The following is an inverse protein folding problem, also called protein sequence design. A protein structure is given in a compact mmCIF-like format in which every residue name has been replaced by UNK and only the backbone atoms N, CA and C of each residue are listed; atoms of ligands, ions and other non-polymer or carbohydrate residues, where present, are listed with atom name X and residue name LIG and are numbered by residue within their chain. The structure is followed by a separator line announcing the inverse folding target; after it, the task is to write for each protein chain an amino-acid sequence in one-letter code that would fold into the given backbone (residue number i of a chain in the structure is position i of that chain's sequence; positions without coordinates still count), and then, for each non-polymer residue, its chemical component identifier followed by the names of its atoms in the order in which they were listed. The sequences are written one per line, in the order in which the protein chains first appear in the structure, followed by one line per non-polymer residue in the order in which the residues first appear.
data_IF_477807281039
#
_entry.id   IF_477807281039
#
_cell.length_a   1.000
_cell.length_b   1.000
_cell.length_c   1.000
_cell.angle_alpha   90.00
_cell.angle_beta   90.00
_cell.angle_gamma   90.00
#
_symmetry.space_group_name_H-M   'P 1'
#
loop_
_entity.id
_entity.type
_entity.pdbx_description
1 polymer ?
#
# COMPACT_ATOMS: atom_id res chain seq x y z
N UNK A 1 10.38 -8.58 20.50
CA UNK A 1 9.90 -8.65 19.23
C UNK A 1 9.07 -10.17 19.09
N UNK A 2 8.53 -10.51 18.74
CA UNK A 2 7.74 -11.77 18.27
C UNK A 2 8.63 -12.86 16.90
N UNK A 3 8.88 -13.82 17.14
CA UNK A 3 9.26 -14.76 16.21
C UNK A 3 8.72 -14.87 14.98
N UNK A 4 9.53 -15.10 13.72
CA UNK A 4 8.50 -15.59 12.65
C UNK A 4 7.37 -16.54 12.29
N UNK A 5 8.27 -17.69 14.00
CA UNK A 5 7.20 -19.03 13.79
C UNK A 5 5.60 -18.08 14.12
N UNK A 6 5.88 -17.57 15.42
CA UNK A 6 4.82 -16.78 15.94
C UNK A 6 3.64 -15.92 15.02
N UNK A 7 4.78 -15.21 14.23
CA UNK A 7 3.70 -14.21 12.81
C UNK A 7 3.13 -15.02 11.96
N UNK A 8 3.97 -16.28 11.50
CA UNK A 8 3.16 -17.18 10.72
C UNK A 8 1.36 -17.93 11.21
N UNK A 9 1.66 -17.89 12.73
CA UNK A 9 0.38 -18.27 12.91
C UNK A 9 -0.81 -17.29 12.93
N UNK A 10 -0.65 -16.23 12.26
CA UNK A 10 -1.64 -15.30 11.88
C UNK A 10 -2.23 -15.43 10.36
N UNK A 11 -1.34 -16.07 9.42
CA UNK A 11 -1.69 -16.41 8.27
C UNK A 11 -1.95 -17.95 8.26
N UNK A 12 -2.97 -18.09 6.86
CA UNK A 12 -3.40 -19.84 6.82
C UNK A 12 -2.16 -20.12 5.90
N UNK A 13 -1.81 -21.54 6.10
CA UNK A 13 -0.52 -22.31 5.74
C UNK A 13 -0.19 -22.18 4.53
N UNK A 14 -1.31 -22.21 3.52
CA UNK A 14 -0.85 -21.61 2.25
C UNK A 14 0.38 -20.66 2.07
N UNK A 15 0.17 -19.42 2.93
CA UNK A 15 0.76 -18.51 3.08
C UNK A 15 2.35 -18.47 3.84
N UNK A 16 2.59 -19.92 4.14
CA UNK A 16 3.58 -19.72 4.96
C UNK A 16 4.97 -19.76 4.07
N UNK A 17 5.06 -20.10 2.65
CA UNK A 17 5.74 -19.60 1.60
C UNK A 17 6.54 -18.25 1.45
N UNK A 18 5.61 -17.71 1.71
CA UNK A 18 5.94 -16.41 1.85
C UNK A 18 6.80 -15.69 2.87
N UNK A 19 7.67 -16.23 3.46
CA UNK A 19 8.21 -15.48 4.68
C UNK A 19 8.57 -14.24 4.87
N UNK A 20 9.29 -13.82 3.61
CA UNK A 20 9.67 -12.30 3.14
C UNK A 20 8.53 -11.25 3.50
N UNK A 21 7.55 -11.80 2.98
CA UNK A 21 6.02 -11.01 2.61
C UNK A 21 5.39 -10.80 4.29
N UNK A 22 5.41 -12.19 5.17
CA UNK A 22 4.91 -11.90 6.03
C UNK A 22 5.93 -10.98 6.59
N UNK A 23 7.23 -11.46 6.89
CA UNK A 23 7.63 -10.44 8.21
C UNK A 23 7.83 -8.87 7.82
N UNK A 24 7.83 -8.61 6.55
CA UNK A 24 7.32 -7.31 5.90
C UNK A 24 6.23 -7.22 6.46
N UNK A 25 5.12 -7.39 6.14
CA UNK A 25 3.75 -6.92 6.56
C UNK A 25 3.65 -6.68 8.08
N UNK A 26 4.36 -7.68 9.14
CA UNK A 26 4.52 -7.14 10.30
C UNK A 26 5.37 -6.15 10.84
N UNK A 27 6.09 -6.08 10.27
CA UNK A 27 7.32 -4.26 10.59
C UNK A 27 6.05 -3.07 10.00
N UNK A 28 5.39 -3.79 8.81
CA UNK A 28 4.51 -2.60 8.55
C UNK A 28 3.65 -2.30 9.22
N UNK A 29 2.85 -3.09 10.35
CA UNK A 29 2.14 -3.13 11.49
C UNK A 29 2.86 -2.09 12.36
N UNK A 30 4.01 -2.43 12.76
CA UNK A 30 4.75 -1.76 13.37
C UNK A 30 4.94 -0.51 13.70
N UNK A 31 5.20 0.00 12.07
CA UNK A 31 5.54 0.98 11.98
C UNK A 31 4.34 1.87 11.89
N UNK A 32 3.16 1.48 11.54
CA UNK A 32 2.08 2.40 11.46
C UNK A 32 1.35 2.19 12.91
N UNK A 33 1.93 1.58 13.76
CA UNK A 33 1.55 1.50 15.07
C UNK A 33 1.98 2.98 15.57
N UNK A 34 3.42 3.31 15.56
CA UNK A 34 4.23 4.07 15.93
C UNK A 34 3.98 5.67 15.33
N UNK A 35 3.57 5.23 14.01
CA UNK A 35 3.55 6.34 13.18
C UNK A 35 1.21 6.95 13.72
N UNK A 36 0.97 6.33 13.89
CA UNK A 36 -0.73 6.69 14.85
C UNK A 36 0.23 7.12 16.10
N UNK A 37 0.87 6.53 16.69
CA UNK A 37 0.61 7.03 17.84
C UNK A 37 1.89 8.43 18.22
N UNK A 38 2.23 8.52 17.14
CA UNK A 38 3.17 9.92 17.27
C UNK A 38 2.37 11.40 17.67
N UNK A 39 2.70 12.29 17.79
CA UNK A 39 2.55 13.71 17.80
C UNK A 39 2.10 14.16 16.30
N UNK A 40 2.34 13.16 15.19
CA UNK A 40 2.20 13.64 13.72
C UNK A 40 0.67 12.71 13.13
N UNK A 41 0.18 12.31 13.97
CA UNK A 41 -0.80 11.23 13.42
C UNK A 41 -2.20 11.81 12.98
N UNK A 42 -2.30 13.24 13.69
CA UNK A 42 -3.03 13.48 12.82
C UNK A 42 -3.10 14.17 11.43
N UNK A 43 -1.68 14.60 10.87
CA UNK A 43 -1.47 14.94 9.79
C UNK A 43 -1.45 14.16 8.57
N UNK A 44 -1.47 12.31 9.15
CA UNK A 44 -1.66 11.35 7.92
C UNK A 44 -2.76 10.98 7.74
N UNK A 45 -3.14 10.20 6.59
CA UNK A 45 -4.13 9.42 6.69
C UNK A 45 -3.57 8.48 5.52
N UNK A 46 -3.49 7.01 6.16
CA UNK A 46 -3.26 5.80 5.41
C UNK A 46 -3.73 5.49 4.10
N UNK A 47 -3.25 5.15 2.74
CA UNK A 47 -3.82 5.39 1.92
C UNK A 47 -2.98 3.77 0.65
N UNK A 48 -2.96 3.72 -0.87
CA UNK A 48 -2.08 3.35 -1.29
C UNK A 48 -2.69 1.14 -1.20
N UNK A 49 -1.64 0.64 -1.46
CA UNK A 49 -1.98 -0.67 -1.81
C UNK A 49 -1.67 -1.46 -0.66
N UNK A 50 -1.03 -0.82 0.41
CA UNK A 50 -0.99 -1.47 1.67
C UNK A 50 -2.00 -1.29 2.73
N UNK A 51 -2.38 -0.35 2.98
CA UNK A 51 -4.38 0.05 3.15
C UNK A 51 -4.87 -0.68 2.53
N UNK A 52 -5.23 -1.33 1.42
CA UNK A 52 -6.06 -1.99 0.55
C UNK A 52 -5.62 -4.00 1.23
N UNK A 53 -4.52 -3.74 1.67
CA UNK A 53 -3.91 -4.98 1.99
C UNK A 53 -4.16 -5.48 3.59
N UNK A 54 -4.02 -4.31 4.36
CA UNK A 54 -4.11 -4.30 5.88
C UNK A 54 -5.51 -3.92 6.33
N UNK A 55 -6.25 -3.54 6.08
CA UNK A 55 -7.61 -3.08 6.77
C UNK A 55 -8.39 -3.74 5.64
N UNK A 56 -8.33 -3.58 4.20
CA UNK A 56 -9.66 -4.60 3.35
C UNK A 56 -9.41 -5.67 3.16
N UNK A 57 -8.27 -6.49 3.58
CA UNK A 57 -8.00 -7.76 3.52
C UNK A 57 -8.12 -8.19 1.68
N UNK A 58 -7.55 -7.38 1.23
CA UNK A 58 -6.78 -7.68 -0.42
C UNK A 58 -5.98 -8.97 -0.77
N UNK A 59 -6.20 -9.84 -1.79
CA UNK A 59 -5.40 -10.78 -1.54
C UNK A 59 -3.73 -11.05 -2.65
N UNK A 60 -3.36 -9.97 -2.01
CA UNK A 60 -1.58 -9.43 -2.48
C UNK A 60 -0.87 -9.15 -1.56
N UNK A 61 0.09 -9.27 -1.18
CA UNK A 61 0.89 -9.07 -0.56
C UNK A 61 1.77 -7.16 -0.83
N UNK A 62 2.23 -6.39 -0.53
CA UNK A 62 2.33 -4.77 -0.62
C UNK A 62 3.39 -4.89 0.27
N UNK A 63 4.23 -3.46 -0.15
CA UNK A 63 5.47 -3.44 0.06
C UNK A 63 5.77 -1.74 1.17
N UNK A 64 5.26 -1.34 0.61
CA UNK A 64 5.37 0.46 0.83
C UNK A 64 4.35 0.58 1.58
N UNK A 65 4.33 1.70 2.24
CA UNK A 65 3.92 2.38 3.46
C UNK A 65 3.09 3.97 3.05
N UNK A 66 1.75 4.14 2.17
CA UNK A 66 1.53 5.47 1.45
C UNK A 66 0.83 6.26 2.55
N UNK A 67 1.18 7.62 2.36
CA UNK A 67 0.27 8.28 3.53
C UNK A 67 -0.12 9.50 2.66
N UNK A 68 -1.60 9.94 2.82
CA UNK A 68 -1.54 11.52 2.68
C UNK A 68 -1.52 12.38 3.60
N UNK A 69 -0.68 13.30 2.87
CA UNK A 69 -0.48 14.65 4.09
C UNK A 69 -1.25 15.55 4.12
N UNK A 70 -1.67 15.98 5.39
CA UNK A 70 -2.63 17.10 5.76
C UNK A 70 -1.97 18.20 6.44
N UNK A 71 -0.60 18.54 5.97
CA UNK A 71 0.39 19.85 6.32
C UNK A 71 1.47 18.93 7.34
N UNK A 72 1.83 17.82 7.06
CA UNK A 72 3.02 17.63 7.50
C UNK A 72 4.48 18.31 6.83
N UNK A 73 5.30 19.19 7.62
CA UNK A 73 6.30 19.92 7.29
C UNK A 73 7.20 19.02 6.94
N UNK A 74 8.66 19.40 6.05
CA UNK A 74 9.84 18.28 5.81
C UNK A 74 10.49 17.78 7.08
N UNK A 75 10.46 19.28 7.99
CA UNK A 75 11.27 18.90 9.44
C UNK A 75 10.17 17.56 10.15
N UNK A 76 9.46 18.23 10.53
CA UNK A 76 8.36 17.08 11.07
C UNK A 76 8.14 15.79 10.53
N UNK A 77 8.17 15.02 9.33
CA UNK A 77 8.57 14.28 8.73
C UNK A 77 9.81 13.89 9.30
N UNK A 78 10.92 14.39 8.88
CA UNK A 78 12.13 14.35 9.38
C UNK A 78 12.41 13.38 10.91
N UNK A 79 11.84 14.54 11.29
CA UNK A 79 11.54 14.03 13.07
C UNK A 79 10.71 12.81 13.13
N UNK A 80 9.32 12.47 12.82
CA UNK A 80 8.94 11.62 12.71
C UNK A 80 10.05 10.16 12.39
N UNK A 81 10.79 10.33 11.29
CA UNK A 81 12.09 9.15 11.06
C UNK A 81 12.11 8.53 12.07
N UNK A 82 12.93 9.66 12.71
CA UNK A 82 13.67 9.48 13.97
C UNK A 82 13.01 8.90 15.22
N UNK A 83 11.45 9.16 14.91
CA UNK A 83 10.57 8.66 16.50
C UNK A 83 10.61 7.43 16.01
N UNK A 84 10.39 6.70 14.32
CA UNK A 84 10.10 5.48 14.39
C UNK A 84 10.93 4.91 14.60
N UNK A 85 12.78 5.22 14.11
CA UNK A 85 13.71 4.16 14.18
C UNK A 85 14.18 4.15 15.73
N UNK A 86 13.71 5.14 16.49
CA UNK A 86 14.42 4.86 18.05
C UNK A 86 12.78 3.92 18.79
N UNK A 87 11.56 4.41 18.12
CA UNK A 87 10.78 2.99 18.56
C UNK A 87 10.96 1.47 18.55
N UNK A 88 11.60 1.27 17.11
CA UNK A 88 11.80 0.38 16.96
C UNK A 88 13.19 -0.20 17.17
N UNK A 89 13.85 0.77 17.65
CA UNK A 89 15.59 0.22 18.08
C UNK A 89 15.27 -0.03 19.62
N UNK A 90 13.85 0.24 20.40
CA UNK A 90 13.88 -0.33 21.87
C UNK A 90 12.98 -1.25 21.58
N UNK A 91 12.50 -1.56 20.43
CA UNK A 91 11.71 -3.49 20.46
C UNK A 91 13.11 -4.34 20.00
N UNK A 92 14.05 -4.13 19.96
CA UNK A 92 15.19 -5.17 19.85
C UNK A 92 15.20 -4.81 18.14
N UNK A 93 15.14 -4.28 16.99
CA UNK A 93 15.52 -3.92 15.94
C UNK A 93 16.63 -3.10 15.83
N UNK A 94 17.26 -3.82 14.75
CA UNK A 94 18.24 -2.78 14.12
C UNK A 94 18.08 -2.28 13.42
N UNK A 95 17.80 -0.85 13.27
CA UNK A 95 17.14 0.10 11.81
C UNK A 95 18.05 1.17 11.49
N UNK A 96 18.03 1.22 10.13
CA UNK A 96 19.05 2.55 9.37
C UNK A 96 17.72 3.08 8.78
N UNK A 97 18.18 4.58 8.71
CA UNK A 97 16.86 5.44 8.48
C UNK A 97 17.59 6.48 7.24
N UNK A 98 16.73 6.39 6.33
CA UNK A 98 17.41 7.35 4.99
C UNK A 98 16.23 8.01 4.39
N UNK A 99 15.73 9.60 4.63
CA UNK A 99 14.76 10.56 4.39
C UNK A 99 15.04 11.36 2.99
N UNK A 100 14.48 11.41 1.86
CA UNK A 100 14.74 11.72 0.82
C UNK A 100 13.26 13.05 0.72
N UNK A 101 13.76 14.28 0.36
CA UNK A 101 12.49 15.68 0.62
C UNK A 101 12.36 15.81 -1.13
N UNK A 102 11.83 15.37 -1.66
CA UNK A 102 11.95 16.17 -3.04
C UNK A 102 10.19 16.39 -4.02
N UNK A 103 9.57 17.61 -3.24
CA UNK A 103 8.27 16.78 -3.77
C UNK A 103 7.41 16.22 -2.65
N UNK A 104 7.17 15.00 -3.02
CA UNK A 104 7.26 14.00 -2.22
C UNK A 104 7.97 13.47 -1.15
N UNK A 105 7.77 13.04 0.30
CA UNK A 105 8.59 12.70 1.10
C UNK A 105 8.72 11.24 1.09
N UNK A 106 10.19 10.82 1.62
CA UNK A 106 10.19 9.09 1.06
C UNK A 106 11.42 8.86 2.84
N UNK A 107 10.97 8.22 3.33
CA UNK A 107 11.15 7.50 4.11
C UNK A 107 12.08 6.21 4.05
N UNK A 108 12.99 5.53 3.87
CA UNK A 108 13.25 4.52 3.61
C UNK A 108 13.68 3.87 5.05
N UNK A 109 13.16 2.78 5.40
CA UNK A 109 12.93 2.18 6.75
C UNK A 109 13.94 0.92 6.14
N UNK A 110 15.36 0.70 6.65
CA UNK A 110 16.07 -0.61 6.44
C UNK A 110 16.32 -1.39 7.93
N UNK A 111 16.00 -2.32 7.62
CA UNK A 111 16.54 -3.10 8.68
C UNK A 111 17.44 -4.59 8.13
N UNK A 112 18.57 -3.90 9.28
CA UNK A 112 19.94 -4.93 8.49
C UNK A 112 19.85 -6.83 9.16
N UNK A 113 20.58 -7.08 9.27
CA UNK A 113 20.58 -8.48 9.37
C UNK A 113 19.30 -9.39 10.23
N UNK A 114 18.28 -8.60 9.62
CA UNK A 114 16.54 -9.27 10.11
C UNK A 114 16.39 -10.26 9.28
N UNK A 115 16.81 -10.38 8.46
CA UNK A 115 16.56 -11.82 7.26
C UNK A 115 17.35 -12.97 7.71
N UNK A 116 18.59 -12.52 8.24
CA UNK A 116 19.48 -13.31 8.61
C UNK A 116 19.36 -14.10 9.91
N UNK A 117 18.92 -13.07 11.11
CA UNK A 117 18.37 -13.85 12.18
C UNK A 117 17.23 -14.58 12.23
N UNK A 118 16.27 -14.05 11.29
CA UNK A 118 15.25 -15.13 11.00
C UNK A 118 15.25 -16.23 10.26
N UNK A 119 16.46 -16.43 9.80
CA UNK A 119 16.77 -17.46 8.78
C UNK A 119 16.37 -17.75 7.59
N UNK A 120 16.16 -16.84 7.01
CA UNK A 120 15.84 -16.08 5.71
C UNK A 120 16.81 -15.68 4.68
N UNK A 121 17.95 -15.64 5.09
CA UNK A 121 19.27 -15.34 4.08
C UNK A 121 20.49 -16.03 4.87
N UNK A 122 21.39 -15.95 4.35
CA UNK A 122 22.52 -16.66 4.78
C UNK A 122 23.86 -15.20 4.26
N UNK A 123 22.67 -14.33 4.15
CA UNK A 123 24.08 -12.74 4.14
C UNK A 123 23.41 -11.78 5.16
N UNK A 124 24.52 -11.16 5.55
CA UNK A 124 24.09 -10.48 7.17
C UNK A 124 24.15 -8.92 6.45
N UNK A 125 24.64 -8.88 4.29
CA UNK A 125 23.95 -7.85 4.23
C UNK A 125 22.89 -7.30 3.72
N UNK A 126 21.84 -8.29 3.34
CA UNK A 126 20.43 -8.31 3.30
C UNK A 126 19.85 -7.52 3.64
N UNK A 127 19.37 -6.35 3.41
CA UNK A 127 18.42 -5.99 4.23
C UNK A 127 16.79 -5.92 3.76
N UNK A 128 15.52 -6.21 4.59
CA UNK A 128 14.64 -5.78 4.71
C UNK A 128 14.48 -4.37 4.51
N UNK A 129 13.77 -3.74 3.51
CA UNK A 129 13.22 -2.20 3.10
C UNK A 129 12.17 -1.82 2.89
N UNK A 130 11.39 -1.41 3.93
CA UNK A 130 10.18 -0.63 3.87
C UNK A 130 10.30 0.72 3.66
N UNK A 131 9.82 1.30 2.57
CA UNK A 131 9.32 2.58 2.27
C UNK A 131 8.32 3.25 2.58
N UNK A 132 8.16 4.49 3.45
CA UNK A 132 7.48 5.35 4.35
C UNK A 132 7.29 6.62 2.92
N UNK A 133 6.01 6.98 2.30
CA UNK A 133 5.86 7.55 1.54
C UNK A 133 4.55 8.91 1.82
N UNK A 134 4.80 10.11 1.70
CA UNK A 134 3.58 11.09 1.75
C UNK A 134 3.59 12.27 1.16
N UNK A 135 2.81 12.24 0.31
CA UNK A 135 2.66 13.51 -0.59
C UNK A 135 1.06 14.09 -0.30
N UNK A 136 1.12 15.29 -0.17
CA UNK A 136 -0.21 15.80 -0.08
C UNK A 136 -1.04 15.71 -1.47
N UNK A 137 -2.56 15.09 -1.55
CA UNK A 137 -3.04 15.14 -2.68
C UNK A 137 -3.65 16.42 -2.74
N UNK A 138 -4.01 17.06 -1.96
CA UNK A 138 -4.39 18.39 -2.29
C UNK A 138 -5.93 18.37 -2.78
N UNK A 139 -6.73 17.36 -2.40
CA UNK A 139 -8.08 17.00 -2.45
C UNK A 139 -8.58 16.60 -1.07
N UNK A 140 -9.82 17.54 -0.28
CA UNK A 140 -10.28 17.62 0.91
C UNK A 140 -10.97 16.10 1.05
N UNK A 141 -11.45 14.99 1.99
CA UNK A 141 -11.81 14.27 2.41
C UNK A 141 -12.08 13.97 3.85
N UNK A 142 -13.12 13.32 4.19
CA UNK A 142 -13.28 12.93 5.56
C UNK A 142 -13.10 11.42 5.86
N UNK A 143 -12.20 11.41 6.60
CA UNK A 143 -10.75 10.17 6.72
C UNK A 143 -12.12 9.41 8.14
N UNK A 144 -11.77 7.60 7.79
CA UNK A 144 -12.49 7.13 9.07
C UNK A 144 -11.08 6.58 9.52
N UNK A 145 -11.85 5.98 10.67
CA UNK A 145 -10.73 5.34 12.09
C UNK A 145 -10.66 4.10 11.55
N UNK A 146 -9.83 3.46 11.69
CA UNK A 146 -10.00 1.36 11.93
C UNK A 146 -9.04 1.58 12.92
N UNK A 147 -9.40 0.75 13.86
CA UNK A 147 -8.63 -0.22 14.66
C UNK A 147 -7.86 -1.36 14.07
N UNK A 148 -6.08 -1.17 14.12
CA UNK A 148 -5.75 -2.74 13.87
C UNK A 148 -5.66 -3.24 14.79
N UNK A 149 -5.63 -4.30 14.76
CA UNK A 149 -5.62 -5.23 15.89
C UNK A 149 -5.17 -6.61 15.12
N UNK A 150 -3.59 -6.97 15.05
CA UNK A 150 -2.80 -8.10 14.66
C UNK A 150 -1.54 -8.09 15.06
N UNK A 151 -0.92 -9.32 15.65
CA UNK A 151 0.31 -9.92 15.87
C UNK A 151 0.33 -8.94 17.49
N UNK A 152 0.95 -8.39 17.98
CA UNK A 152 1.30 -7.95 18.96
C UNK A 152 1.34 -5.68 18.85
N UNK A 153 0.65 -5.90 17.88
CA UNK A 153 -0.05 -4.32 17.72
C UNK A 153 -1.75 -3.96 18.01
N UNK A 154 -1.74 -3.17 18.74
CA UNK A 154 -2.91 -2.30 18.86
C UNK A 154 -3.24 -1.04 18.83
N UNK A 155 -3.85 -0.59 17.74
CA UNK A 155 -4.13 0.58 17.39
C UNK A 155 -5.03 1.35 16.86
N UNK A 156 -5.06 2.81 16.84
CA UNK A 156 -6.66 3.64 15.82
C UNK A 156 -5.83 4.00 15.01
N UNK A 157 -5.62 3.75 13.90
CA UNK A 157 -5.21 4.92 12.11
C UNK A 157 -6.08 5.07 11.95
N UNK A 158 -5.77 6.35 10.79
CA UNK A 158 -6.93 6.89 10.06
C UNK A 158 -6.52 6.43 8.71
N UNK A 159 -8.07 6.38 7.45
CA UNK A 159 -7.88 5.22 6.09
C UNK A 159 -8.29 6.12 5.53
N UNK A 160 -8.38 6.42 4.50
CA UNK A 160 -9.14 6.98 3.67
C UNK A 160 -10.19 5.86 3.41
N UNK A 161 -11.39 6.93 2.30
CA UNK A 161 -12.35 6.34 1.93
C UNK A 161 -12.41 4.99 0.90
N UNK A 162 -13.06 3.73 0.49
CA UNK A 162 -12.79 2.89 -0.59
C UNK A 162 -12.96 3.65 -2.08
N UNK A 163 -13.81 4.36 -2.02
CA UNK A 163 -14.17 5.61 -3.12
C UNK A 163 -12.84 6.09 -3.37
N UNK A 164 -11.98 6.49 -2.76
CA UNK A 164 -11.09 7.72 -3.02
C UNK A 164 -9.94 6.49 -3.05
N UNK A 165 -10.10 5.46 -2.55
CA UNK A 165 -8.82 4.78 -3.43
C UNK A 165 -9.24 3.74 -4.28
N UNK A 166 -10.47 3.61 -4.68
CA UNK A 166 -10.39 3.44 -6.13
C UNK A 166 -10.14 4.00 -7.19
N UNK A 167 -10.94 5.64 -7.12
CA UNK A 167 -10.37 6.76 -7.72
C UNK A 167 -8.96 7.22 -7.92
N UNK A 168 -8.03 7.12 -6.91
CA UNK A 168 -6.72 7.18 -7.09
C UNK A 168 -5.93 6.00 -8.14
N UNK A 169 -6.52 4.57 -7.72
CA UNK A 169 -5.93 3.27 -8.98
C UNK A 169 -6.39 3.80 -9.86
N UNK A 170 -7.61 4.44 -10.65
CA UNK A 170 -7.85 4.78 -11.56
C UNK A 170 -7.10 5.81 -12.20
N UNK A 171 -6.51 6.74 -11.61
CA UNK A 171 -6.01 8.14 -11.99
C UNK A 171 -4.52 7.70 -11.95
N UNK A 172 -3.69 6.45 -10.86
CA UNK A 172 -2.45 6.20 -11.31
C UNK A 172 -2.53 4.91 -12.35
N UNK A 173 -3.94 4.43 -12.88
CA UNK A 173 -3.27 3.39 -14.35
C UNK A 173 -3.07 4.62 -15.46
N UNK A 174 -3.83 5.48 -15.52
CA UNK A 174 -3.76 6.66 -16.81
C UNK A 174 -3.11 7.74 -16.43
N UNK A 175 -1.98 7.86 -15.06
CA UNK A 175 -1.09 8.79 -15.27
C UNK A 175 0.48 8.88 -14.73
N UNK A 176 0.43 7.29 -14.43
CA UNK A 176 1.84 6.81 -13.89
C UNK A 176 2.75 6.93 -15.96
N UNK A 177 3.85 7.27 -16.08
CA UNK A 177 4.77 6.96 -16.39
C UNK A 177 4.55 5.51 -17.19
N UNK A 178 4.84 4.28 -16.08
CA UNK A 178 4.79 3.18 -16.23
C UNK A 178 4.29 2.40 -15.56
N UNK A 179 3.17 1.72 -16.26
CA UNK A 179 2.13 1.32 -15.89
C UNK A 179 2.33 -0.23 -14.75
N UNK A 180 1.41 -0.36 -13.38
CA UNK A 180 1.82 -1.45 -12.49
C UNK A 180 0.70 -2.69 -13.23
N UNK A 181 1.06 -3.75 -12.68
CA UNK A 181 -0.16 -4.75 -12.69
C UNK A 181 -1.05 -4.71 -11.10
N UNK A 182 -0.22 -3.95 -10.19
CA UNK A 182 -0.65 -3.72 -8.89
C UNK A 182 -1.71 -3.13 -8.62
N UNK A 183 -2.17 -2.00 -9.90
CA UNK A 183 -2.47 -0.95 -9.63
C UNK A 183 -4.90 -1.87 -10.34
N UNK A 184 -4.03 -2.72 -11.37
CA UNK A 184 -5.16 -2.93 -11.99
C UNK A 184 -5.81 -4.14 -10.90
N UNK A 185 -4.95 -4.87 -10.47
CA UNK A 185 -5.11 -5.89 -9.25
C UNK A 185 -6.50 -5.34 -8.25
N UNK A 186 -5.68 -4.27 -7.75
CA UNK A 186 -6.49 -3.41 -6.81
C UNK A 186 -7.96 -2.89 -7.12
N UNK A 187 -7.95 -2.59 -8.35
CA UNK A 187 -9.34 -1.78 -9.45
C UNK A 187 -10.07 -3.35 -9.42
N UNK A 188 -9.75 -4.41 -9.72
CA UNK A 188 -10.67 -5.31 -9.81
C UNK A 188 -11.11 -5.65 -8.95
N UNK A 189 -10.38 -5.85 -7.54
CA UNK A 189 -10.84 -5.86 -6.32
C UNK A 189 -11.88 -5.26 -5.27
N UNK A 190 -11.36 -3.29 -5.62
CA UNK A 190 -12.64 -3.08 -5.28
C UNK A 190 -13.55 -2.78 -6.51
N UNK A 191 -13.97 -3.00 -7.20
CA UNK A 191 -15.13 -3.38 -8.20
C UNK A 191 -15.84 -4.23 -7.76
N UNK A 192 -15.10 -5.50 -7.26
CA UNK A 192 -15.73 -6.67 -6.72
C UNK A 192 -16.33 -6.58 -5.62
N UNK A 193 -16.18 -5.52 -4.59
CA UNK A 193 -16.67 -4.92 -3.67
C UNK A 193 -18.13 -4.22 -3.83
N UNK A 194 -18.18 -3.78 -5.49
CA UNK A 194 -19.30 -3.12 -5.43
C UNK A 194 -18.78 -1.46 -5.29
N UNK A 195 -17.80 -1.31 -4.84
CA UNK A 195 -17.27 0.32 -5.05
C UNK A 195 -17.56 1.36 -5.87
N UNK A 196 -17.83 2.43 -5.75
CA UNK A 196 -17.83 3.24 -7.04
C UNK A 196 -17.15 4.19 -6.45
N UNK A 197 -16.26 4.87 -7.49
CA UNK A 197 -15.11 5.39 -7.55
C UNK A 197 -15.60 7.10 -7.46
N UNK A 198 -14.50 7.88 -6.43
CA UNK A 198 -14.65 9.36 -5.83
C UNK A 198 -14.46 10.18 -7.02
N UNK A 199 -15.69 10.61 -7.60
CA UNK A 199 -15.43 11.51 -8.90
C UNK A 199 -15.10 13.27 -9.03
N UNK A 200 -15.25 13.34 -7.71
CA UNK A 200 -15.21 14.75 -7.47
C UNK A 200 -13.24 14.68 -7.35
N UNK A 201 -12.60 13.50 -6.90
CA UNK A 201 -11.20 13.24 -6.73
C UNK A 201 -10.84 13.58 -8.16
N UNK A 202 -11.56 12.49 -9.38
CA UNK A 202 -11.25 11.99 -10.53
C UNK A 202 -11.57 13.24 -11.89
N UNK A 203 -12.26 14.41 -11.44
CA UNK A 203 -12.47 15.80 -11.81
C UNK A 203 -11.46 16.42 -11.78
N UNK A 204 -11.32 17.08 -10.30
CA UNK A 204 -10.42 17.42 -9.89
C UNK A 204 -8.48 17.49 -10.85
N UNK A 205 -8.16 15.68 -10.50
CA UNK A 205 -7.14 15.27 -11.17
C UNK A 205 -7.01 15.21 -12.10
N UNK A 206 -8.12 14.98 -13.44
CA UNK A 206 -7.70 15.04 -14.65
C UNK A 206 -9.04 14.81 -15.52
N UNK A 207 -9.99 15.99 -14.75
CA UNK A 207 -11.22 16.24 -15.68
C UNK A 207 -11.87 15.54 -15.84
N UNK A 208 -12.02 14.04 -15.59
CA UNK A 208 -12.95 12.96 -15.56
C UNK A 208 -14.34 13.05 -14.38
N UNK A 209 -15.83 13.38 -15.15
CA UNK A 209 -16.37 13.54 -13.85
C UNK A 209 -17.65 12.64 -13.60
N UNK A 210 -17.60 11.98 -14.62
CA UNK A 210 -18.71 10.25 -14.78
C UNK A 210 -18.16 9.05 -15.05
N UNK A 211 -19.00 8.48 -14.38
CA UNK A 211 -18.40 6.91 -15.09
C UNK A 211 -18.32 6.20 -16.80
N UNK A 212 -19.05 7.58 -17.60
CA UNK A 212 -18.72 7.02 -19.06
C UNK A 212 -17.56 7.26 -19.30
N UNK A 213 -17.06 8.51 -19.09
CA UNK A 213 -15.33 8.90 -19.02
C UNK A 213 -14.54 8.25 -18.31
N UNK A 214 -14.81 7.85 -17.37
CA UNK A 214 -13.89 7.00 -16.63
C UNK A 214 -13.99 5.70 -17.33
N UNK A 215 -15.13 5.43 -18.05
CA UNK A 215 -14.64 3.83 -18.68
C UNK A 215 -14.09 3.71 -19.82
N UNK A 216 -14.19 4.72 -20.99
CA UNK A 216 -13.41 5.24 -21.88
C UNK A 216 -12.35 5.16 -22.01
N UNK A 217 -11.90 5.99 -21.49
CA UNK A 217 -10.46 6.29 -21.08
C UNK A 217 -9.71 5.02 -20.68
N UNK A 218 -10.47 4.22 -19.35
CA UNK A 218 -9.44 3.41 -18.84
C UNK A 218 -9.32 2.36 -20.16
N UNK A 219 -10.26 1.84 -20.95
CA UNK A 219 -10.70 1.13 -22.12
C UNK A 219 -9.72 1.42 -22.96
N UNK A 220 -9.22 2.74 -23.58
CA UNK A 220 -8.22 3.22 -24.73
C UNK A 220 -7.25 2.93 -23.83
N UNK A 221 -7.10 3.36 -22.73
CA UNK A 221 -5.06 3.13 -22.33
C UNK A 221 -5.04 1.52 -22.81
N UNK A 222 -6.07 0.89 -22.01
CA UNK A 222 -5.49 -0.61 -22.22
C UNK A 222 -5.25 -0.94 -22.77
N UNK A 223 -5.53 -0.82 -24.52
CA UNK A 223 -5.10 -1.19 -25.83
C UNK A 223 -4.06 -0.79 -26.03
N UNK A 224 -3.10 -0.26 -25.40
CA UNK A 224 -1.66 0.59 -25.41
C UNK A 224 -0.73 -0.02 -24.55
N UNK A 225 -1.57 -1.42 -23.36
CA UNK A 225 -0.58 -2.14 -22.49
C UNK A 225 -0.72 -3.45 -23.08
N UNK A 226 0.67 -3.99 -22.83
CA UNK A 226 0.33 -5.42 -22.54
C UNK A 226 0.09 -5.93 -20.80
N UNK A 227 -1.37 -6.77 -21.17
CA UNK A 227 -1.84 -6.92 -19.99
C UNK A 227 -1.06 -8.34 -19.48
N UNK A 228 -0.40 -9.33 -20.25
CA UNK A 228 0.75 -10.23 -19.68
C UNK A 228 1.44 -9.60 -19.41
N UNK A 229 2.27 -8.42 -19.56
CA UNK A 229 3.49 -7.70 -18.29
C UNK A 229 2.44 -7.14 -17.56
N UNK A 230 1.64 -6.94 -17.29
CA UNK A 230 0.88 -6.53 -15.94
C UNK A 230 0.16 -7.32 -15.19
N UNK A 231 0.43 -8.92 -15.88
CA UNK A 231 -0.21 -9.96 -15.29
C UNK A 231 1.00 -10.55 -14.30
N UNK A 232 2.21 -10.32 -15.48
CA UNK A 232 3.70 -10.99 -14.57
C UNK A 232 4.14 -10.22 -13.42
N UNK A 233 3.58 -8.55 -13.69
CA UNK A 233 4.46 -7.68 -12.52
C UNK A 233 3.96 -7.71 -11.63
N UNK A 234 2.14 -8.29 -11.27
CA UNK A 234 1.86 -8.10 -10.32
C UNK A 234 1.58 -10.33 -9.66
N UNK A 235 2.54 -10.85 -10.11
CA UNK A 235 1.90 -11.94 -9.98
C UNK A 235 3.19 -12.38 -8.28
N UNK A 236 4.25 -12.27 -8.53
CA UNK A 236 5.14 -12.40 -7.19
C UNK A 236 4.31 -11.85 -6.14
N UNK A 237 3.44 -11.08 -5.80
CA UNK A 237 2.63 -10.39 -4.89
C UNK A 237 1.43 -11.35 -4.26
N UNK A 238 0.65 -12.03 -5.31
CA UNK A 238 -0.56 -12.86 -5.19
C UNK A 238 -0.23 -14.17 -4.42
N UNK A 239 -1.30 -14.26 -3.95
CA UNK A 239 -1.65 -15.29 -3.00
C UNK A 239 -1.80 -16.53 -3.15
N UNK A 240 -2.53 -16.05 -4.81
CA UNK A 240 -2.74 -17.51 -5.61
C UNK A 240 -2.16 -16.94 -6.97
N UNK A 241 -1.14 -17.26 -7.72
CA UNK A 241 -0.63 -17.39 -9.17
C UNK A 241 -1.92 -17.50 -10.02
N UNK A 242 -2.32 -17.63 -10.13
CA UNK A 242 -3.79 -18.17 -10.79
C UNK A 242 -4.77 -17.04 -10.88
N UNK A 243 -4.69 -16.10 -10.07
CA UNK A 243 -5.22 -14.77 -9.88
C UNK A 243 -4.57 -13.74 -11.29
N UNK A 244 -3.85 -14.17 -11.27
CA UNK A 244 -3.18 -13.37 -12.73
C UNK A 244 -4.28 -13.13 -14.27
N UNK A 245 -5.12 -14.17 -13.72
CA UNK A 245 -6.16 -14.10 -15.08
C UNK A 245 -7.21 -12.79 -15.13
N UNK A 246 -7.01 -12.24 -13.63
CA UNK A 246 -7.93 -11.13 -13.58
C UNK A 246 -7.25 -9.88 -14.10
N UNK A 247 -6.21 -10.06 -13.94
CA UNK A 247 -5.56 -8.65 -14.78
C UNK A 247 -5.79 -8.80 -16.80
N UNK A 248 -5.39 -10.17 -17.04
CA UNK A 248 -5.76 -10.90 -18.11
C UNK A 248 -6.94 -10.39 -18.65
N UNK A 249 -8.02 -10.66 -17.90
CA UNK A 249 -9.39 -10.33 -18.53
C UNK A 249 -9.92 -9.17 -17.60
N UNK A 250 -9.06 -8.03 -17.21
CA UNK A 250 -9.55 -6.93 -17.30
C UNK A 250 -10.36 -6.09 -17.80
N UNK A 251 -9.96 -5.66 -19.14
CA UNK A 251 -10.65 -5.02 -20.72
C UNK A 251 -12.19 -5.85 -20.30
N UNK A 252 -12.66 -7.12 -20.35
CA UNK A 252 -13.65 -7.56 -20.33
C UNK A 252 -14.39 -7.38 -19.20
N UNK A 253 -13.93 -7.40 -17.89
CA UNK A 253 -14.61 -7.44 -16.96
C UNK A 253 -15.27 -6.01 -16.60
N UNK A 254 -14.20 -4.94 -16.90
CA UNK A 254 -13.89 -3.13 -16.84
C UNK A 254 -15.37 -2.91 -17.40
N UNK A 255 -15.64 -3.36 -18.66
CA UNK A 255 -17.09 -2.88 -20.12
C UNK A 255 -18.47 -3.61 -18.84
N UNK A 256 -18.24 -4.54 -18.51
CA UNK A 256 -19.44 -4.87 -17.43
C UNK A 256 -19.73 -4.36 -16.20
N UNK A 257 -19.00 -3.55 -15.48
CA UNK A 257 -18.82 -3.36 -14.42
C UNK A 257 -19.69 -1.57 -14.46
N UNK A 258 -20.64 -1.37 -13.70
CA UNK A 258 -21.36 0.00 -13.08
C UNK A 258 -20.37 0.95 -12.12
N UNK A 259 -20.09 1.62 -13.09
CA UNK A 259 -19.35 2.47 -12.09
C UNK A 259 -19.94 3.57 -11.67
N UNK A 260 -21.21 3.82 -11.68
CA UNK A 260 -22.32 4.36 -11.07
C UNK A 260 -23.05 4.06 -9.76
#
# INVERSE_FOLDING_TARGET
MIDLKEIKRFYPNELHQYDRFILKEYLQYKILEIVFSSSYATKLVFIGGTCLRIVHQNHRFSEDLDFDNFGLTPDEFSDLGLVIKKKLELQGFEVEIKNVIKGAFHCNIRFPKLLMQSGLSGYAEEKILIQLDTEAQGFDFQSESYFLNKFDVFTTIKIAPLSLLLAQKFYAVLNRKRNKGRDFYDIVFLLSLGIVPDYNFLELKSGISNSYQLKDEILNHCRMIDMNEMAKDVEPFLFQSSDTKKIIAFEPFLAQQKLS
#
